data_IF_330927315852
#
_entry.id   IF_330927315852
#
_cell.length_a   1.000
_cell.length_b   1.000
_cell.length_c   1.000
_cell.angle_alpha   90.00
_cell.angle_beta   90.00
_cell.angle_gamma   90.00
#
_symmetry.space_group_name_H-M   'P 1'
#
loop_
_entity.id
_entity.type
_entity.pdbx_description
1 polymer ?
#
# COMPACT_ATOMS: atom_id res chain seq x y z
N UNK A 1 -22.40 50.19 41.90
CA UNK A 1 -21.30 49.08 42.68
C UNK A 1 -20.53 48.30 41.53
N UNK A 2 -19.21 48.73 41.27
CA UNK A 2 -18.17 48.43 40.35
C UNK A 2 -18.54 46.79 39.84
N UNK A 3 -17.97 47.28 38.46
CA UNK A 3 -17.60 45.45 37.45
C UNK A 3 -16.33 45.36 37.98
N UNK A 4 -16.11 43.69 38.65
CA UNK A 4 -14.57 43.65 38.78
C UNK A 4 -14.12 42.76 37.56
N UNK A 5 -13.18 43.19 37.00
CA UNK A 5 -12.39 42.54 35.99
C UNK A 5 -12.31 41.13 36.03
N UNK A 6 -12.50 40.59 34.88
CA UNK A 6 -12.42 39.44 34.38
C UNK A 6 -10.80 39.47 33.38
N UNK A 7 -9.93 40.41 33.12
CA UNK A 7 -9.34 40.69 32.31
C UNK A 7 -8.00 40.20 32.48
N UNK A 8 -7.10 40.15 33.69
CA UNK A 8 -6.07 39.70 34.27
C UNK A 8 -5.18 38.82 33.54
N UNK A 9 -5.52 37.48 33.82
CA UNK A 9 -5.48 36.21 33.49
C UNK A 9 -4.75 36.23 31.82
N UNK A 10 -5.40 36.47 31.06
CA UNK A 10 -5.29 36.22 30.02
C UNK A 10 -4.39 37.63 29.10
N UNK A 11 -4.48 38.72 29.76
CA UNK A 11 -3.50 39.74 29.18
C UNK A 11 -2.18 39.53 29.99
N UNK A 12 -2.08 38.92 31.20
CA UNK A 12 -0.70 38.08 32.01
C UNK A 12 0.37 36.98 30.51
N UNK A 13 -1.08 36.12 29.95
CA UNK A 13 -0.89 34.99 29.40
C UNK A 13 -0.26 35.88 27.68
N UNK A 14 -1.05 36.84 27.71
CA UNK A 14 -0.49 37.17 26.25
C UNK A 14 0.87 38.52 26.43
N UNK A 15 0.56 38.98 27.57
CA UNK A 15 2.36 39.52 27.57
C UNK A 15 3.31 38.16 28.02
N UNK A 16 3.31 37.11 28.63
CA UNK A 16 4.36 36.74 28.44
C UNK A 16 4.71 35.73 27.11
N UNK A 17 3.16 35.19 26.43
CA UNK A 17 3.85 35.05 25.10
C UNK A 17 4.32 36.04 24.12
N UNK A 18 3.96 37.25 23.86
CA UNK A 18 4.52 38.21 23.61
C UNK A 18 6.14 38.39 23.86
N UNK A 19 6.82 37.92 24.81
CA UNK A 19 7.90 38.16 25.34
C UNK A 19 8.86 36.96 24.82
N UNK A 20 8.15 35.92 25.66
CA UNK A 20 8.78 34.59 24.98
C UNK A 20 8.54 34.03 23.41
N UNK A 21 8.10 34.48 22.68
CA UNK A 21 7.82 34.48 21.23
C UNK A 21 9.28 35.10 20.72
N UNK A 22 9.61 36.36 20.44
CA UNK A 22 11.01 37.20 20.17
C UNK A 22 12.15 36.32 20.76
N UNK A 23 11.94 35.80 22.38
CA UNK A 23 13.00 35.35 22.89
C UNK A 23 13.36 33.93 22.18
N UNK A 24 12.25 33.32 22.04
CA UNK A 24 12.52 32.07 21.05
C UNK A 24 13.17 32.15 19.97
N UNK A 25 13.12 33.58 19.43
CA UNK A 25 13.30 34.31 17.71
C UNK A 25 14.61 34.11 17.81
N UNK A 26 15.26 34.83 18.68
CA UNK A 26 16.35 35.12 19.22
C UNK A 26 17.40 33.95 19.51
N UNK A 27 17.16 32.73 20.38
CA UNK A 27 17.55 31.66 20.66
C UNK A 27 17.39 30.74 19.89
N UNK A 28 17.16 30.87 18.41
CA UNK A 28 16.70 30.35 17.15
C UNK A 28 18.43 30.45 16.16
N UNK A 29 19.10 29.90 16.42
CA UNK A 29 20.52 30.06 15.98
C UNK A 29 19.87 29.09 14.47
N UNK A 30 20.33 30.18 13.19
CA UNK A 30 19.97 29.86 12.13
C UNK A 30 20.89 28.38 12.20
N UNK A 31 20.31 26.61 11.79
CA UNK A 31 20.69 26.00 11.61
C UNK A 31 21.73 26.44 10.85
N UNK A 32 22.90 25.89 10.56
CA UNK A 32 24.09 26.35 9.23
C UNK A 32 23.07 25.59 8.11
N UNK A 33 22.75 25.78 7.12
CA UNK A 33 21.98 25.41 6.05
C UNK A 33 23.20 24.23 5.46
N UNK A 34 23.20 22.76 5.46
CA UNK A 34 23.55 22.23 4.61
C UNK A 34 24.16 22.72 3.42
N UNK A 35 25.47 22.87 3.36
CA UNK A 35 26.25 23.77 2.33
C UNK A 35 24.92 22.46 1.46
N UNK A 36 24.14 23.41 0.62
CA UNK A 36 23.46 22.99 -0.80
C UNK A 36 24.96 23.39 -1.62
N UNK A 37 24.90 21.73 -2.29
CA UNK A 37 25.83 21.96 -3.38
C UNK A 37 25.61 22.99 -4.47
N UNK A 38 26.52 24.04 -5.23
CA UNK A 38 26.14 25.22 -5.55
C UNK A 38 25.97 24.28 -7.04
N UNK A 39 24.69 24.88 -8.53
CA UNK A 39 24.57 24.49 -9.20
C UNK A 39 25.33 23.53 -10.19
N UNK A 40 26.30 24.62 -10.09
CA UNK A 40 27.76 24.30 -10.29
C UNK A 40 28.51 22.85 -10.67
N UNK A 41 28.15 22.35 -8.69
CA UNK A 41 28.82 20.79 -8.64
C UNK A 41 27.64 19.82 -9.24
N UNK A 42 26.64 19.98 -9.34
CA UNK A 42 25.59 18.99 -10.11
C UNK A 42 26.61 18.36 -10.80
N UNK A 43 26.64 17.06 -10.91
CA UNK A 43 27.38 16.08 -11.82
C UNK A 43 26.20 15.97 -12.75
N UNK A 44 26.58 16.09 -14.30
CA UNK A 44 24.94 16.00 -15.33
C UNK A 44 24.26 14.85 -15.26
N UNK A 45 23.26 14.77 -14.93
CA UNK A 45 22.44 13.78 -15.15
C UNK A 45 22.34 13.37 -16.13
N UNK A 46 22.73 11.98 -17.06
CA UNK A 46 22.05 11.63 -18.07
C UNK A 46 20.61 10.69 -18.05
N UNK A 47 19.65 11.61 -18.82
CA UNK A 47 18.36 11.65 -18.47
C UNK A 47 17.86 10.21 -19.50
N UNK A 48 18.53 9.86 -20.76
CA UNK A 48 18.26 8.84 -21.72
C UNK A 48 18.71 7.47 -20.67
N UNK A 49 19.83 7.24 -20.28
CA UNK A 49 20.26 6.32 -19.19
C UNK A 49 19.40 6.30 -18.31
N UNK A 50 18.74 6.84 -17.85
CA UNK A 50 17.78 6.77 -16.38
C UNK A 50 16.10 6.59 -17.01
N UNK A 51 15.99 6.76 -18.51
CA UNK A 51 14.63 6.46 -19.01
C UNK A 51 14.79 5.13 -19.70
N UNK A 52 16.17 4.65 -20.17
CA UNK A 52 16.29 2.97 -20.68
C UNK A 52 16.48 2.29 -19.47
N UNK A 53 17.11 3.06 -17.81
CA UNK A 53 17.30 1.83 -16.94
C UNK A 53 15.65 0.97 -16.57
N UNK A 54 14.99 2.48 -16.38
CA UNK A 54 13.52 2.33 -15.68
C UNK A 54 12.36 1.79 -17.04
N UNK A 55 12.70 1.57 -18.40
CA UNK A 55 12.10 0.75 -19.00
C UNK A 55 12.46 -0.43 -18.92
N UNK A 56 13.81 -0.89 -18.67
CA UNK A 56 14.64 -1.68 -18.56
C UNK A 56 13.55 -2.78 -17.34
N UNK A 57 13.53 -1.99 -16.26
CA UNK A 57 13.35 -2.73 -15.36
C UNK A 57 11.67 -3.10 -14.97
N UNK A 58 11.02 -2.15 -15.32
CA UNK A 58 9.75 -2.29 -15.89
C UNK A 58 9.20 -3.79 -16.93
N UNK A 59 10.39 -3.95 -17.66
CA UNK A 59 10.17 -5.25 -18.31
C UNK A 59 10.44 -6.82 -18.06
N UNK A 60 11.22 -6.90 -16.62
CA UNK A 60 11.11 -7.68 -15.93
C UNK A 60 10.24 -8.17 -15.17
N UNK A 61 8.59 -7.28 -15.15
CA UNK A 61 7.68 -8.18 -14.17
C UNK A 61 7.76 -7.72 -12.96
N UNK A 62 7.20 -7.91 -12.20
CA UNK A 62 7.29 -8.55 -10.85
C UNK A 62 8.63 -8.15 -10.13
N UNK A 63 8.90 -7.07 -9.75
CA UNK A 63 10.43 -6.87 -8.80
C UNK A 63 10.31 -7.61 -6.85
N UNK A 64 9.28 -8.19 -6.67
CA UNK A 64 8.85 -8.59 -5.47
C UNK A 64 9.94 -10.10 -5.21
N UNK A 65 10.48 -9.47 -3.79
CA UNK A 65 11.32 -10.41 -3.60
C UNK A 65 11.08 -11.84 -3.82
N UNK A 66 11.62 -12.76 -4.07
CA UNK A 66 11.46 -14.19 -4.30
C UNK A 66 11.21 -14.23 -5.98
N UNK A 67 10.61 -13.30 -6.99
CA UNK A 67 9.81 -13.41 -7.93
C UNK A 67 10.78 -13.49 -8.82
N UNK A 68 10.99 -14.10 -10.53
CA UNK A 68 11.91 -13.80 -11.41
C UNK A 68 12.60 -12.33 -11.75
N UNK A 69 11.47 -11.35 -11.53
CA UNK A 69 12.08 -9.89 -11.80
C UNK A 69 12.82 -9.88 -11.14
N UNK A 70 12.64 -10.10 -9.11
CA UNK A 70 13.87 -9.48 -8.43
C UNK A 70 15.05 -9.96 -8.81
N UNK A 71 15.37 -11.31 -9.20
CA UNK A 71 17.08 -11.70 -9.12
C UNK A 71 17.12 -11.16 -10.60
N UNK A 72 16.29 -10.69 -12.15
CA UNK A 72 16.69 -9.87 -12.83
C UNK A 72 17.37 -8.52 -12.40
N UNK A 73 16.41 -7.72 -12.00
CA UNK A 73 17.17 -6.95 -11.34
C UNK A 73 18.21 -6.56 -10.04
N UNK A 74 18.03 -7.35 -9.55
CA UNK A 74 19.49 -7.86 -8.95
C UNK A 74 20.95 -8.04 -9.93
N UNK A 75 20.53 -8.95 -10.50
CA UNK A 75 21.81 -9.20 -11.73
C UNK A 75 21.94 -8.11 -12.28
N UNK A 76 21.07 -7.12 -12.38
CA UNK A 76 21.40 -5.96 -13.59
C UNK A 76 22.47 -4.78 -12.09
N UNK A 77 21.51 -4.70 -11.12
CA UNK A 77 22.21 -3.74 -10.13
C UNK A 77 24.19 -3.96 -9.77
N UNK A 78 24.05 -5.52 -9.46
CA UNK A 78 24.97 -6.36 -9.62
C UNK A 78 26.49 -6.26 -10.61
N UNK A 79 26.12 -6.31 -11.70
CA UNK A 79 26.44 -6.12 -12.86
C UNK A 79 26.82 -4.75 -13.28
N UNK A 80 26.00 -3.79 -13.23
CA UNK A 80 25.96 -2.32 -13.25
C UNK A 80 27.22 -1.74 -12.14
N UNK A 81 27.11 -2.13 -10.93
CA UNK A 81 27.91 -1.70 -9.88
C UNK A 81 29.50 -2.40 -9.93
N UNK A 82 30.02 -3.32 -10.63
CA UNK A 82 31.12 -3.85 -11.35
C UNK A 82 31.58 -3.60 -12.04
N UNK A 83 30.78 -3.34 -13.05
CA UNK A 83 31.48 -2.63 -14.08
C UNK A 83 31.83 -1.20 -14.11
N UNK A 84 31.68 -0.72 -12.75
CA UNK A 84 31.83 0.43 -12.68
C UNK A 84 33.35 0.07 -11.94
N UNK A 85 33.99 -0.71 -11.64
CA UNK A 85 35.14 -0.67 -10.87
C UNK A 85 34.78 -1.15 -9.44
N UNK A 86 33.54 -0.96 -8.67
CA UNK A 86 33.13 -0.82 -7.29
C UNK A 86 33.35 -2.80 -6.92
N UNK A 87 34.03 -2.60 -5.24
CA UNK A 87 34.41 -3.82 -4.79
C UNK A 87 32.44 -4.04 -4.03
N UNK A 88 32.08 -4.88 -4.56
CA UNK A 88 30.26 -5.12 -4.58
C UNK A 88 30.46 -5.90 -3.93
N UNK A 89 30.05 -5.67 -2.46
CA UNK A 89 29.33 -7.15 -1.55
C UNK A 89 28.10 -7.45 -1.48
N UNK A 90 27.97 -8.75 -1.99
CA UNK A 90 25.97 -9.06 -1.89
C UNK A 90 25.84 -10.05 -0.47
N UNK A 91 25.25 -9.17 0.31
CA UNK A 91 24.58 -9.73 1.39
C UNK A 91 23.46 -10.16 1.63
N UNK A 92 23.26 -11.81 2.13
CA UNK A 92 22.21 -12.62 1.62
C UNK A 92 21.60 -12.34 3.07
N UNK A 93 20.02 -13.41 2.98
CA UNK A 93 19.76 -13.27 4.17
C UNK A 93 18.26 -14.10 3.66
N UNK A 94 17.89 -14.81 4.92
CA UNK A 94 16.49 -15.89 4.43
C UNK A 94 15.23 -14.70 4.66
N UNK A 95 14.63 -14.86 4.11
CA UNK A 95 12.85 -13.97 4.98
C UNK A 95 11.64 -15.23 3.91
N UNK A 96 11.18 -15.03 4.82
CA UNK A 96 9.63 -15.73 4.42
C UNK A 96 9.04 -14.38 3.31
N UNK A 97 8.68 -15.61 2.03
CA UNK A 97 8.02 -14.72 0.60
C UNK A 97 6.83 -15.23 0.28
N UNK A 98 5.54 -14.70 -0.18
CA UNK A 98 4.21 -15.13 -0.23
C UNK A 98 4.27 -15.38 -1.77
N UNK A 99 4.30 -16.74 -2.46
CA UNK A 99 4.74 -16.62 -3.56
C UNK A 99 3.43 -16.88 -4.47
N UNK A 100 3.18 -16.23 -5.31
CA UNK A 100 1.73 -16.96 -5.93
C UNK A 100 2.18 -17.80 -7.42
N UNK A 101 1.92 -18.96 -7.16
CA UNK A 101 2.11 -20.12 -8.27
C UNK A 101 1.03 -19.85 -9.20
N UNK A 102 -0.42 -20.11 -9.34
CA UNK A 102 -1.79 -19.81 -9.35
C UNK A 102 -2.87 -19.43 -8.69
N UNK A 103 -3.35 -18.46 -9.28
CA UNK A 103 -5.23 -17.86 -8.91
C UNK A 103 -5.69 -17.37 -10.23
N UNK A 104 -6.92 -18.37 -9.63
CA UNK A 104 -8.43 -17.85 -10.78
C UNK A 104 -9.07 -17.82 -10.40
N UNK A 105 -10.64 -17.49 -10.67
CA UNK A 105 -11.87 -17.70 -10.36
C UNK A 105 -12.63 -17.95 -11.87
N UNK A 106 -13.49 -18.97 -11.79
CA UNK A 106 -14.03 -20.20 -12.56
C UNK A 106 -15.79 -19.76 -12.06
N UNK A 107 -15.93 -19.42 -13.39
CA UNK A 107 -17.57 -19.31 -13.17
C UNK A 107 -17.95 -20.95 -13.72
N UNK A 108 -18.76 -21.65 -13.11
CA UNK A 108 -19.29 -22.62 -13.70
C UNK A 108 -20.70 -22.94 -14.54
N UNK A 109 -21.61 -21.46 -14.14
CA UNK A 109 -22.74 -21.26 -14.69
C UNK A 109 -23.28 -20.02 -14.64
N UNK A 110 -24.35 -19.71 -15.69
CA UNK A 110 -24.78 -20.61 -16.33
C UNK A 110 -23.81 -20.83 -17.60
N UNK A 111 -22.65 -20.21 -17.51
CA UNK A 111 -21.68 -20.22 -18.64
C UNK A 111 -20.62 -20.42 -17.79
N UNK A 112 -19.59 -21.45 -18.77
CA UNK A 112 -18.21 -21.93 -18.44
C UNK A 112 -17.06 -20.67 -18.70
N UNK A 113 -16.52 -19.99 -17.96
CA UNK A 113 -15.22 -19.11 -18.06
C UNK A 113 -14.44 -19.16 -16.63
N UNK A 114 -13.34 -19.13 -17.16
CA UNK A 114 -11.86 -18.59 -16.11
C UNK A 114 -11.44 -17.99 -16.48
N UNK A 115 -11.22 -17.12 -15.69
CA UNK A 115 -10.34 -15.52 -15.53
C UNK A 115 -9.45 -15.83 -14.51
N UNK A 116 -7.94 -15.08 -15.21
CA UNK A 116 -7.04 -14.84 -14.79
C UNK A 116 -7.66 -13.85 -13.11
N UNK A 117 -6.89 -14.42 -11.89
CA UNK A 117 -7.41 -13.38 -10.93
C UNK A 117 -6.28 -13.21 -10.00
N UNK A 118 -5.49 -12.46 -9.31
CA UNK A 118 -4.71 -12.39 -8.32
C UNK A 118 -4.49 -12.17 -6.84
N UNK A 119 -4.06 -13.12 -6.26
CA UNK A 119 -3.91 -12.82 -4.77
C UNK A 119 -3.92 -11.41 -4.15
N UNK A 120 -4.59 -11.14 -2.90
CA UNK A 120 -4.37 -9.75 -2.47
C UNK A 120 -2.90 -9.96 -1.67
N UNK A 121 -2.07 -9.21 -1.65
CA UNK A 121 -1.09 -8.86 -0.58
C UNK A 121 -1.32 -9.90 0.91
N UNK A 122 -0.68 -10.32 1.19
CA UNK A 122 -0.81 -11.15 2.65
C UNK A 122 -1.71 -10.20 4.00
N UNK A 123 -2.75 -10.36 4.16
CA UNK A 123 -3.22 -9.49 4.98
C UNK A 123 -2.76 -10.13 6.47
N UNK A 124 -1.40 -9.85 6.86
CA UNK A 124 -0.71 -10.49 8.21
C UNK A 124 -0.05 -11.89 7.50
N UNK A 125 -0.04 -12.78 8.29
CA UNK A 125 0.61 -14.27 8.00
C UNK A 125 -0.08 -14.68 6.36
N UNK A 126 -1.46 -14.54 6.44
CA UNK A 126 -2.41 -14.84 5.58
C UNK A 126 -2.27 -14.72 4.24
N UNK A 127 -1.77 -15.67 3.05
CA UNK A 127 -1.52 -15.52 1.79
C UNK A 127 -2.76 -15.72 0.93
N UNK A 128 -4.09 -15.58 1.41
CA UNK A 128 -5.24 -16.07 0.46
C UNK A 128 -5.49 -17.02 0.38
N UNK A 129 -4.98 -18.39 0.78
CA UNK A 129 -5.11 -19.95 0.30
C UNK A 129 -6.23 -20.14 0.24
N UNK A 130 -7.12 -21.51 -0.91
CA UNK A 130 -7.93 -21.80 -1.15
C UNK A 130 -7.38 -23.56 -0.89
N UNK A 131 -7.92 -24.21 -0.37
CA UNK A 131 -7.61 -25.72 -0.45
C UNK A 131 -7.03 -25.77 -2.13
N UNK A 132 -6.37 -27.15 -1.96
CA UNK A 132 -5.89 -27.72 -3.57
C UNK A 132 -7.11 -28.19 -4.37
N UNK A 133 -8.17 -28.01 -4.03
CA UNK A 133 -9.34 -27.98 -5.15
C UNK A 133 -10.36 -27.03 -5.19
N UNK A 134 -9.68 -25.86 -4.34
CA UNK A 134 -10.25 -24.67 -4.67
C UNK A 134 -11.35 -24.25 -3.96
N UNK A 135 -12.31 -22.99 -3.97
CA UNK A 135 -13.42 -23.10 -2.99
C UNK A 135 -14.84 -22.92 -4.15
N UNK A 136 -15.77 -23.46 -3.67
CA UNK A 136 -16.70 -23.75 -5.18
C UNK A 136 -17.98 -23.66 -4.09
N UNK A 137 -18.48 -22.26 -4.62
CA UNK A 137 -19.90 -21.63 -3.69
C UNK A 137 -20.60 -20.88 -4.71
N UNK A 138 -22.06 -20.31 -4.06
CA UNK A 138 -22.71 -18.75 -4.89
C UNK A 138 -21.82 -18.29 -4.96
N UNK A 139 -22.35 -17.45 -6.21
CA UNK A 139 -21.73 -16.06 -6.18
C UNK A 139 -22.65 -15.09 -5.73
N UNK A 140 -22.33 -13.87 -5.08
CA UNK A 140 -23.11 -12.99 -5.15
C UNK A 140 -22.41 -11.13 -5.31
N UNK A 141 -22.73 -10.50 -6.42
CA UNK A 141 -22.63 -9.32 -6.23
C UNK A 141 -22.84 -8.14 -5.47
N UNK A 142 -22.42 -7.70 -4.46
CA UNK A 142 -22.59 -6.80 -3.85
C UNK A 142 -22.30 -5.33 -3.99
N UNK A 143 -21.89 -4.95 -5.34
CA UNK A 143 -21.25 -3.36 -5.58
C UNK A 143 -20.35 -3.07 -4.44
N UNK A 144 -20.51 -1.95 -4.14
CA UNK A 144 -19.37 -1.62 -2.62
C UNK A 144 -19.46 -2.32 -1.35
N UNK A 145 -20.02 -3.40 -1.17
CA UNK A 145 -20.29 -4.04 -0.29
C UNK A 145 -21.14 -3.08 0.96
N UNK A 146 -21.78 -2.21 1.14
CA UNK A 146 -22.58 -1.49 1.82
C UNK A 146 -23.72 -2.35 2.43
N UNK A 147 -24.11 -2.45 4.33
CA UNK A 147 -25.42 -3.82 4.38
C UNK A 147 -26.37 -3.58 3.50
N UNK A 148 -26.78 -2.40 2.73
CA UNK A 148 -28.31 -3.24 2.21
C UNK A 148 -27.93 -3.76 0.85
N UNK A 149 -26.91 -3.62 0.34
CA UNK A 149 -26.77 -4.30 -0.81
C UNK A 149 -26.11 -5.72 -0.26
N UNK A 150 -26.27 -6.61 0.84
CA UNK A 150 -26.59 -8.18 0.66
C UNK A 150 -27.82 -8.22 1.31
N UNK A 151 -28.89 -7.52 1.20
CA UNK A 151 -29.94 -7.50 1.23
C UNK A 151 -31.06 -8.87 0.27
N UNK A 152 -31.51 -9.86 0.84
CA UNK A 152 -32.05 -10.89 0.33
C UNK A 152 -31.11 -11.89 -0.28
N UNK A 153 -29.89 -11.72 0.27
CA UNK A 153 -28.74 -12.66 -0.39
C UNK A 153 -28.45 -13.40 0.74
N UNK A 154 -28.42 -14.94 0.80
CA UNK A 154 -27.88 -15.86 1.51
C UNK A 154 -25.80 -16.01 1.50
N UNK A 155 -25.26 -15.30 2.09
CA UNK A 155 -24.15 -14.82 1.96
C UNK A 155 -23.34 -16.13 2.84
N UNK A 156 -23.50 -16.64 3.51
CA UNK A 156 -23.07 -17.57 4.65
C UNK A 156 -22.60 -18.92 3.42
N UNK A 157 -21.60 -19.23 3.53
CA UNK A 157 -20.55 -19.99 2.80
C UNK A 157 -20.76 -19.98 1.21
N UNK A 158 -20.80 -18.59 0.84
CA UNK A 158 -20.56 -17.93 -0.37
C UNK A 158 -19.42 -17.82 -0.77
N UNK A 159 -19.34 -16.94 -2.39
CA UNK A 159 -18.36 -15.94 -2.54
C UNK A 159 -18.76 -14.73 -2.95
N UNK A 160 -18.46 -13.69 -3.06
CA UNK A 160 -18.58 -12.30 -2.34
C UNK A 160 -17.96 -11.59 -3.76
N UNK A 161 -18.36 -11.28 -5.34
CA UNK A 161 -17.75 -9.86 -5.67
C UNK A 161 -18.05 -8.58 -5.50
N UNK A 162 -17.06 -7.95 -4.98
CA UNK A 162 -17.31 -6.60 -4.94
C UNK A 162 -16.62 -5.24 -5.55
N UNK A 163 -16.54 -4.32 -5.96
CA UNK A 163 -15.92 -2.98 -6.19
C UNK A 163 -15.02 -2.84 -5.13
N UNK A 164 -13.35 -2.86 -5.89
CA UNK A 164 -11.87 -2.74 -4.82
C UNK A 164 -12.26 -1.05 -4.24
N UNK A 165 -12.57 -0.20 -4.35
CA UNK A 165 -12.92 1.13 -4.07
C UNK A 165 -14.15 1.18 -2.83
N UNK A 166 -14.01 -0.06 -2.11
CA UNK A 166 -14.97 0.06 -0.99
C UNK A 166 -14.68 0.01 0.45
N UNK A 167 -13.32 0.69 0.53
CA UNK A 167 -12.73 0.75 1.94
C UNK A 167 -12.70 -0.66 2.76
N UNK A 168 -13.38 -0.74 3.52
CA UNK A 168 -13.09 -1.71 4.71
C UNK A 168 -14.81 -2.72 4.71
N UNK A 169 -15.43 -2.16 3.73
CA UNK A 169 -16.71 -3.02 3.05
C UNK A 169 -16.68 -4.62 3.18
N UNK A 170 -15.52 -4.81 2.78
CA UNK A 170 -15.42 -6.47 2.89
C UNK A 170 -15.84 -7.43 3.90
N UNK A 171 -15.33 -6.74 5.22
CA UNK A 171 -15.43 -6.86 6.69
C UNK A 171 -17.15 -7.31 6.70
N UNK A 172 -18.05 -6.63 5.97
CA UNK A 172 -19.62 -6.86 5.75
C UNK A 172 -19.64 -8.00 5.32
N UNK A 173 -19.04 -8.76 4.29
CA UNK A 173 -19.29 -9.92 3.94
C UNK A 173 -18.79 -10.98 4.59
N UNK A 174 -17.44 -11.08 5.25
CA UNK A 174 -16.74 -11.80 6.45
C UNK A 174 -17.60 -12.01 7.46
N UNK A 175 -18.41 -10.69 8.02
CA UNK A 175 -19.13 -10.68 9.15
C UNK A 175 -20.42 -11.65 8.64
N UNK A 176 -20.79 -11.65 7.69
CA UNK A 176 -22.63 -12.60 6.83
C UNK A 176 -21.93 -13.59 7.25
N UNK A 177 -20.49 -14.63 6.68
CA UNK A 177 -20.24 -15.81 6.79
C UNK A 177 -19.79 -16.10 5.35
N UNK A 178 -18.99 -14.93 4.58
CA UNK A 178 -18.84 -15.23 2.87
C UNK A 178 -17.37 -15.85 3.07
N UNK A 179 -16.81 -17.16 2.33
CA UNK A 179 -15.77 -17.81 2.38
C UNK A 179 -14.46 -17.14 1.53
N UNK A 180 -15.44 -16.59 0.56
CA UNK A 180 -13.87 -15.82 -0.07
C UNK A 180 -14.67 -14.54 -0.63
N UNK A 181 -14.11 -13.01 -0.88
CA UNK A 181 -14.25 -12.26 -1.08
C UNK A 181 -13.36 -12.08 -2.61
N UNK A 182 -13.85 -11.61 -4.03
CA UNK A 182 -13.61 -11.34 -5.07
C UNK A 182 -13.38 -9.79 -5.58
N UNK A 183 -12.24 -8.88 -5.35
CA UNK A 183 -12.03 -7.38 -5.96
C UNK A 183 -12.32 -7.51 -7.48
N UNK A 184 -13.18 -6.52 -8.11
CA UNK A 184 -13.20 -6.07 -8.93
C UNK A 184 -12.39 -4.93 -9.35
N UNK A 185 -11.16 -4.69 -10.30
CA UNK A 185 -10.24 -4.19 -10.50
C UNK A 185 -10.81 -2.50 -10.59
N UNK A 186 -10.59 -1.45 -10.28
CA UNK A 186 -11.00 -0.18 -10.19
C UNK A 186 -9.80 0.19 -11.73
N UNK A 187 -10.62 1.61 -12.56
CA UNK A 187 -9.86 2.31 -13.22
C UNK A 187 -9.16 2.70 -12.67
N UNK A 188 -8.86 3.60 -11.07
CA UNK A 188 -7.73 4.09 -10.61
C UNK A 188 -8.14 4.42 -8.81
N UNK A 189 -7.41 3.93 -8.24
CA UNK A 189 -7.43 3.71 -7.02
C UNK A 189 -6.93 4.57 -6.34
N UNK A 190 -6.14 4.16 -4.37
CA UNK A 190 -5.64 5.42 -3.90
C UNK A 190 -5.17 4.23 -2.58
N UNK A 191 -4.01 4.94 -2.23
CA UNK A 191 -3.24 4.08 -1.11
C UNK A 191 -4.07 3.80 0.35
N UNK A 192 -5.18 4.72 0.59
CA UNK A 192 -5.88 4.75 1.33
C UNK A 192 -7.03 3.38 1.33
N UNK A 193 -7.06 3.36 -0.05
CA UNK A 193 -8.20 2.20 -0.98
C UNK A 193 -7.83 0.69 -0.23
N UNK A 194 -6.24 0.76 -0.69
CA UNK A 194 -5.48 -0.60 -0.48
C UNK A 194 -5.31 -0.79 0.93
N UNK A 195 -5.02 0.69 2.02
CA UNK A 195 -4.73 -0.04 2.89
C UNK A 195 -6.09 -0.86 3.74
N UNK A 196 -7.07 -0.30 3.43
CA UNK A 196 -8.49 -0.81 3.69
C UNK A 196 -8.58 -2.20 3.78
N UNK A 197 -7.44 -2.93 2.93
CA UNK A 197 -7.87 -4.25 2.76
C UNK A 197 -7.00 -5.21 4.06
N UNK A 198 -6.12 -4.15 4.90
CA UNK A 198 -5.36 -4.88 5.61
C UNK A 198 -6.21 -5.07 7.10
N UNK A 199 -5.35 -5.56 8.12
CA UNK A 199 -6.30 -5.93 9.13
C UNK A 199 -4.85 -5.45 9.91
N UNK A 200 -5.37 -5.28 11.52
CA UNK A 200 -4.04 -4.98 12.33
C UNK A 200 -4.24 -6.35 13.51
N UNK A 201 -5.83 -7.01 13.17
CA UNK A 201 -6.27 -7.95 14.33
C UNK A 201 -6.87 -9.12 13.12
N UNK A 202 -6.47 -10.55 13.46
CA UNK A 202 -6.82 -11.51 12.57
C UNK A 202 -8.49 -11.41 12.70
N UNK A 203 -9.25 -11.92 12.04
CA UNK A 203 -10.72 -12.51 12.19
C UNK A 203 -11.34 -13.16 12.93
#
# INVERSE_FOLDING_TARGET
MRSRARSSAASQCILVMLAVIPLLALLAAPSPAYPQAGADRLIPLNYTRVEETVKLFASFGSRMTGYPGYYKALNYIYSCLRGLGLKVINHTYKVLVPIEEEVYVEALKPFHIRVKAYALYPNGVNPSPTPPEGFVGPLYYVGRGDLPEFDGKDVKDSIVAMEFNSQDNWLNAAKLGAKAVIFIEPNDTTYYECDKKFLETPL
#
